data_IF_041499619197
#
_entry.id   IF_041499619197
#
_cell.length_a   1.000
_cell.length_b   1.000
_cell.length_c   1.000
_cell.angle_alpha   90.00
_cell.angle_beta   90.00
_cell.angle_gamma   90.00
#
_symmetry.space_group_name_H-M   'P 1'
#
loop_
_entity.id
_entity.type
_entity.pdbx_description
1 polymer ?
#
# COMPACT_ATOMS: atom_id res chain seq x y z
N UNK A 1 32.29 -0.51 -13.34
CA UNK A 1 31.63 0.78 -14.07
C UNK A 1 30.22 0.57 -14.57
N UNK A 2 29.42 -0.40 -14.53
CA UNK A 2 28.01 -0.88 -15.01
C UNK A 2 27.74 0.98 -15.76
N UNK A 3 27.74 0.82 -17.03
CA UNK A 3 27.16 1.33 -17.82
C UNK A 3 25.60 0.96 -18.46
N UNK A 4 24.32 1.54 -18.55
CA UNK A 4 22.79 1.30 -19.00
C UNK A 4 23.30 0.56 -20.09
N UNK A 5 22.84 -0.57 -20.87
CA UNK A 5 22.79 -0.96 -22.27
C UNK A 5 21.24 -1.42 -22.68
N UNK A 6 21.38 -0.83 -24.18
CA UNK A 6 19.69 -1.78 -24.37
C UNK A 6 19.64 -2.94 -24.25
N UNK A 7 18.20 -3.27 -23.96
CA UNK A 7 17.95 -4.41 -23.54
C UNK A 7 18.17 -6.12 -24.46
N UNK A 8 18.94 -7.08 -23.76
CA UNK A 8 18.90 -8.50 -24.49
C UNK A 8 20.08 -8.53 -25.30
N UNK A 9 21.46 -7.98 -24.65
CA UNK A 9 22.94 -7.73 -25.26
C UNK A 9 23.91 -8.95 -24.67
N UNK A 10 24.61 -9.65 -25.26
CA UNK A 10 25.44 -10.74 -25.02
C UNK A 10 26.28 -9.99 -23.84
N UNK A 11 26.26 -10.43 -22.94
CA UNK A 11 27.23 -10.26 -21.95
C UNK A 11 26.44 -9.17 -20.80
N UNK A 12 25.48 -8.61 -20.78
CA UNK A 12 24.90 -7.75 -19.84
C UNK A 12 23.68 -8.08 -19.09
N UNK A 13 23.09 -7.63 -18.36
CA UNK A 13 21.85 -7.91 -17.15
C UNK A 13 21.12 -7.14 -17.67
N UNK A 14 19.47 -7.55 -17.97
CA UNK A 14 18.53 -7.38 -17.83
C UNK A 14 18.13 -7.33 -16.64
N UNK A 15 17.85 -5.82 -16.39
CA UNK A 15 16.94 -6.22 -14.90
C UNK A 15 14.89 -5.98 -14.99
N UNK A 16 14.19 -6.36 -15.36
CA UNK A 16 12.73 -6.06 -14.88
C UNK A 16 12.14 -5.64 -13.55
N UNK A 17 12.25 -4.50 -13.35
CA UNK A 17 12.13 -3.79 -12.12
C UNK A 17 10.15 -3.55 -12.24
N UNK A 18 9.66 -4.57 -12.17
CA UNK A 18 8.42 -4.31 -12.63
C UNK A 18 7.90 -4.06 -11.00
N UNK A 19 7.09 -2.78 -10.73
CA UNK A 19 6.71 -1.89 -9.21
C UNK A 19 5.63 -2.48 -9.10
N UNK A 20 5.02 -3.28 -9.77
CA UNK A 20 3.14 -3.79 -9.45
C UNK A 20 3.32 -5.18 -9.81
N UNK A 21 4.23 -6.01 -9.23
CA UNK A 21 4.04 -7.08 -9.64
C UNK A 21 2.67 -8.25 -8.49
N UNK A 22 1.91 -7.80 -7.26
CA UNK A 22 0.84 -8.27 -7.28
C UNK A 22 -0.41 -7.79 -8.15
N UNK A 23 -0.28 -6.92 -9.14
CA UNK A 23 -1.06 -6.45 -10.26
C UNK A 23 -1.07 -7.59 -11.54
N UNK A 24 -0.24 -8.14 -12.22
CA UNK A 24 0.36 -9.42 -13.04
C UNK A 24 -0.97 -10.58 -12.74
N UNK A 25 -1.16 -10.73 -11.29
CA UNK A 25 -1.88 -12.07 -11.66
C UNK A 25 -3.87 -11.14 -10.58
N UNK A 26 -4.50 -10.38 -10.84
CA UNK A 26 -5.20 -9.43 -10.32
C UNK A 26 -6.37 -9.92 -9.28
N UNK A 27 -7.00 -11.25 -10.25
CA UNK A 27 -7.78 -11.81 -9.67
C UNK A 27 -7.44 -12.84 -8.51
N UNK A 28 -6.16 -13.04 -8.32
CA UNK A 28 -6.10 -13.90 -7.11
C UNK A 28 -5.19 -13.09 -5.76
N UNK A 29 -4.43 -11.77 -6.14
CA UNK A 29 -4.37 -10.36 -5.59
C UNK A 29 -5.97 -10.01 -4.57
N UNK A 30 -6.76 -9.90 -5.78
CA UNK A 30 -8.19 -9.47 -4.71
C UNK A 30 -8.68 -10.49 -3.64
N UNK A 31 -8.41 -11.87 -4.29
CA UNK A 31 -9.51 -13.21 -3.63
C UNK A 31 -8.04 -13.10 -2.41
N UNK A 32 -6.91 -12.68 -2.11
CA UNK A 32 -6.09 -13.25 -0.74
C UNK A 32 -6.23 -11.72 -0.26
N UNK A 33 -6.59 -10.45 -0.78
CA UNK A 33 -6.86 -9.31 -0.02
C UNK A 33 -7.99 -9.22 1.06
N UNK A 34 -8.66 -9.94 0.17
CA UNK A 34 -9.73 -10.20 0.96
C UNK A 34 -10.38 -11.04 1.82
N UNK A 35 -9.51 -11.89 1.81
CA UNK A 35 -9.47 -13.64 2.60
C UNK A 35 -8.65 -12.58 4.09
N UNK A 36 -7.32 -11.85 4.09
CA UNK A 36 -6.86 -11.28 5.04
C UNK A 36 -7.59 -10.07 5.52
N UNK A 37 -8.26 -9.03 4.91
CA UNK A 37 -9.41 -8.26 5.58
C UNK A 37 -9.93 -8.94 6.37
N UNK A 38 -10.61 -9.88 5.87
CA UNK A 38 -11.86 -10.44 6.93
C UNK A 38 -11.43 -11.15 7.76
N UNK A 39 -10.31 -12.02 7.79
CA UNK A 39 -9.48 -12.61 9.00
C UNK A 39 -8.48 -11.70 10.30
N UNK A 40 -8.44 -10.69 9.67
CA UNK A 40 -7.62 -9.97 10.43
C UNK A 40 -8.45 -8.29 10.73
N UNK A 41 -9.32 -7.99 10.25
CA UNK A 41 -9.97 -6.64 9.99
C UNK A 41 -11.27 -6.34 10.41
N UNK A 42 -11.98 -7.39 9.53
CA UNK A 42 -13.63 -7.11 9.70
C UNK A 42 -13.69 -7.19 11.38
N UNK A 43 -13.55 -8.23 12.12
CA UNK A 43 -13.79 -8.27 13.50
C UNK A 43 -13.60 -7.13 13.94
N UNK A 44 -12.63 -6.26 14.12
CA UNK A 44 -12.26 -5.25 14.59
C UNK A 44 -12.74 -3.77 14.27
N UNK A 45 -13.30 -3.97 13.03
CA UNK A 45 -13.85 -3.00 12.50
C UNK A 45 -15.73 -3.21 13.27
N UNK A 46 -16.29 -4.24 13.28
CA UNK A 46 -17.66 -4.59 14.12
C UNK A 46 -17.47 -3.96 15.68
N UNK A 47 -16.78 -4.63 16.28
CA UNK A 47 -16.66 -4.58 17.78
C UNK A 47 -15.71 -3.17 18.24
N UNK A 48 -15.39 -2.68 17.13
CA UNK A 48 -15.03 -1.48 17.66
C UNK A 48 -13.72 -1.70 18.48
N UNK A 49 -13.04 -0.29 19.46
CA UNK A 49 -12.27 0.06 20.41
C UNK A 49 -10.44 -0.73 19.47
N UNK A 50 -10.65 -0.89 18.50
CA UNK A 50 -8.78 -1.83 18.26
C UNK A 50 -8.11 -0.51 17.89
N UNK A 51 -6.68 -1.08 18.27
CA UNK A 51 -5.67 0.20 18.08
C UNK A 51 -4.89 0.16 16.74
N UNK A 52 -5.58 -1.20 16.59
CA UNK A 52 -4.81 -1.45 14.68
C UNK A 52 -6.00 -0.52 14.27
N UNK A 53 -7.43 -0.45 13.86
CA UNK A 53 -7.85 0.38 13.24
C UNK A 53 -8.03 1.77 13.44
N UNK A 54 -7.55 2.61 15.20
CA UNK A 54 -7.05 3.69 15.05
C UNK A 54 -5.74 4.12 14.46
N UNK A 55 -4.83 3.17 14.39
CA UNK A 55 -3.99 3.64 13.61
C UNK A 55 -3.66 3.84 12.71
N UNK A 56 -5.06 3.17 11.83
CA UNK A 56 -4.93 2.61 10.37
C UNK A 56 -5.82 3.90 9.56
N UNK A 57 -6.69 4.29 10.69
CA UNK A 57 -7.48 5.69 10.16
C UNK A 57 -6.51 6.85 10.55
N UNK A 58 -6.19 7.78 9.20
CA UNK A 58 -5.50 8.47 8.78
C UNK A 58 -6.58 9.73 8.85
N UNK A 59 -8.22 9.91 8.78
CA UNK A 59 -9.03 10.86 8.83
C UNK A 59 -10.06 10.31 9.75
N UNK A 60 -10.25 10.90 10.75
CA UNK A 60 -11.69 10.57 11.22
C UNK A 60 -12.31 12.19 11.08
N UNK A 61 -14.23 12.17 10.88
CA UNK A 61 -14.80 12.77 10.82
C UNK A 61 -14.27 13.97 10.23
N UNK A 62 -13.66 14.00 9.11
CA UNK A 62 -13.21 15.27 8.06
C UNK A 62 -11.94 15.85 8.68
N UNK A 63 -11.49 15.24 9.78
CA UNK A 63 -10.56 15.63 10.32
C UNK A 63 -9.19 14.58 10.13
N UNK A 64 -7.71 14.83 9.80
CA UNK A 64 -6.59 14.40 10.11
C UNK A 64 -6.64 13.78 11.17
N UNK A 65 -6.19 12.45 11.34
CA UNK A 65 -5.71 12.06 12.86
C UNK A 65 -4.35 12.38 12.97
N UNK A 66 -4.04 12.45 14.68
CA UNK A 66 -2.47 12.99 14.97
C UNK A 66 -1.57 12.65 14.78
N UNK A 67 -1.56 11.03 14.44
CA UNK A 67 -0.49 10.02 13.83
C UNK A 67 -0.49 11.38 12.25
N UNK A 68 -1.06 11.55 11.57
CA UNK A 68 -1.05 12.14 10.30
C UNK A 68 -0.81 13.42 9.97
N UNK A 69 -0.85 14.21 11.18
CA UNK A 69 -0.58 15.44 11.29
C UNK A 69 0.46 15.88 10.53
N UNK A 70 1.99 15.38 10.12
CA UNK A 70 2.75 15.52 9.30
C UNK A 70 2.04 15.88 7.37
N UNK A 71 0.91 15.73 7.13
CA UNK A 71 0.39 15.71 5.96
C UNK A 71 -0.70 16.74 5.92
N UNK A 72 -0.80 17.36 6.82
CA UNK A 72 -1.79 18.75 7.36
C UNK A 72 -1.46 19.49 6.07
N UNK A 73 -0.78 20.25 5.35
CA UNK A 73 -0.47 20.70 4.29
C UNK A 73 -0.81 20.16 2.67
N UNK A 74 -0.52 18.84 3.08
CA UNK A 74 -1.07 17.92 1.95
C UNK A 74 -2.64 17.62 1.85
N UNK A 75 -3.69 17.68 3.03
CA UNK A 75 -4.33 17.52 3.13
C UNK A 75 -5.75 18.75 2.85
N UNK A 76 -5.07 20.36 3.85
CA UNK A 76 -5.78 21.16 3.74
C UNK A 76 -5.43 22.26 2.23
N UNK A 77 -4.42 22.32 1.94
CA UNK A 77 -3.41 23.46 1.34
C UNK A 77 -2.77 23.93 2.29
N UNK A 78 -2.07 24.81 1.66
CA UNK A 78 -1.71 26.25 2.12
C UNK A 78 -2.97 26.93 2.32
#
# INVERSE_FOLDING_TARGET
SGAQTAPYQKNSVDVMAVGNLPNELPRDASRYFGEQLIKYVLKDLIDGNSRVIDRATIVKNGVLTEAYDYMKEYAYGA
#
